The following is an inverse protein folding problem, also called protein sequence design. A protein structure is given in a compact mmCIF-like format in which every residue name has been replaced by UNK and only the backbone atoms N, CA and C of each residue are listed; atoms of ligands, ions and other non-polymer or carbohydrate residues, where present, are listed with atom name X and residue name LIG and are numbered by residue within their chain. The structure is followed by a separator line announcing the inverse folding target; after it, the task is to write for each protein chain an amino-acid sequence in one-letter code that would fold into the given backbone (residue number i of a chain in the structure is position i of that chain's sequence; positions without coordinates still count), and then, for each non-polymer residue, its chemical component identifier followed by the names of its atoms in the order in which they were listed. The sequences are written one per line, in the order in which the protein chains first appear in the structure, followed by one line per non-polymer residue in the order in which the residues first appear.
data_IF_142473241873
#
_entry.id   IF_142473241873
#
_cell.length_a   1.000
_cell.length_b   1.000
_cell.length_c   1.000
_cell.angle_alpha   90.00
_cell.angle_beta   90.00
_cell.angle_gamma   90.00
#
_symmetry.space_group_name_H-M   'P 1'
#
loop_
_entity.id
_entity.type
_entity.pdbx_description
1 polymer ?
#
# COMPACT_ATOMS: atom_id res chain seq x y z
N UNK A 1 3.21 -4.63 -9.03
CA UNK A 1 4.19 -3.96 -8.88
C UNK A 1 5.32 -4.05 -9.91
N UNK A 2 5.04 -4.55 -11.01
CA UNK A 2 6.14 -4.36 -12.30
C UNK A 2 5.86 -3.10 -13.05
N UNK A 3 4.98 -2.35 -13.14
CA UNK A 3 4.39 -1.19 -13.20
C UNK A 3 5.92 -0.13 -12.70
N UNK A 4 5.40 -0.05 -11.12
CA UNK A 4 6.32 0.80 -9.85
C UNK A 4 7.79 0.17 -9.79
N UNK A 5 8.19 -1.29 -10.43
CA UNK A 5 9.34 -1.28 -10.12
C UNK A 5 10.28 -0.94 -12.01
N UNK A 6 9.44 -0.32 -12.88
CA UNK A 6 9.71 0.11 -14.04
C UNK A 6 10.10 1.34 -13.66
N UNK A 7 9.42 2.15 -13.17
CA UNK A 7 9.39 3.81 -12.82
C UNK A 7 10.18 4.16 -11.76
N UNK A 8 10.53 2.94 -10.61
CA UNK A 8 10.84 3.56 -9.73
C UNK A 8 12.05 2.55 -9.34
N UNK A 9 13.39 2.74 -10.26
CA UNK A 9 13.79 1.62 -10.40
C UNK A 9 15.57 1.94 -9.29
N UNK A 10 16.28 1.49 -9.09
CA UNK A 10 17.03 1.29 -8.02
C UNK A 10 18.48 1.61 -8.82
N UNK A 11 19.03 2.66 -7.56
CA UNK A 11 20.38 3.47 -7.61
C UNK A 11 21.49 2.34 -7.88
N UNK A 12 22.81 2.62 -8.40
CA UNK A 12 24.13 2.37 -8.25
C UNK A 12 24.20 0.98 -6.94
N UNK A 13 23.47 1.63 -5.75
CA UNK A 13 24.14 1.19 -4.74
C UNK A 13 22.71 0.06 -4.19
N UNK A 14 21.99 -0.08 -5.18
CA UNK A 14 20.74 -1.39 -5.03
C UNK A 14 19.35 -0.65 -4.60
N UNK A 15 19.44 0.50 -3.93
CA UNK A 15 18.36 1.45 -3.35
C UNK A 15 17.57 2.09 -3.84
N UNK A 16 15.80 1.74 -3.76
CA UNK A 16 15.06 2.47 -4.45
C UNK A 16 15.04 4.10 -4.35
N UNK A 17 14.89 4.49 -6.19
CA UNK A 17 14.62 5.97 -6.11
C UNK A 17 13.58 6.81 -4.83
N UNK A 18 12.74 6.19 -4.84
CA UNK A 18 11.43 7.01 -4.00
C UNK A 18 11.13 6.02 -2.73
N UNK A 19 10.69 6.27 -1.92
CA UNK A 19 10.31 5.70 -0.60
C UNK A 19 8.48 5.76 -0.82
N UNK A 20 8.07 5.00 -0.68
CA UNK A 20 6.58 4.64 -0.62
C UNK A 20 5.55 4.79 0.97
N UNK A 21 5.37 5.82 1.44
CA UNK A 21 4.16 5.54 2.63
C UNK A 21 2.78 5.53 2.36
N UNK A 22 2.19 5.06 3.12
CA UNK A 22 0.63 5.13 2.59
C UNK A 22 -0.33 5.03 4.47
N UNK A 23 -1.28 5.56 4.37
CA UNK A 23 -2.39 5.30 5.47
C UNK A 23 -3.43 4.77 5.16
N UNK A 24 -4.00 3.73 5.37
CA UNK A 24 -5.21 2.95 4.82
C UNK A 24 -6.28 3.32 5.65
N UNK A 25 -7.55 4.41 5.14
CA UNK A 25 -8.63 4.50 6.29
C UNK A 25 -9.96 3.69 5.80
N UNK A 26 -10.44 3.23 6.72
CA UNK A 26 -11.51 1.98 6.86
C UNK A 26 -12.71 2.12 6.32
N UNK A 27 -12.87 4.11 5.29
CA UNK A 27 -13.86 3.96 4.84
C UNK A 27 -14.71 2.59 3.72
N UNK A 28 -14.24 2.05 3.54
CA UNK A 28 -14.33 0.94 2.59
C UNK A 28 -15.17 -0.47 3.09
N UNK A 29 -14.71 -0.32 4.46
CA UNK A 29 -15.45 -1.69 5.63
C UNK A 29 -16.67 -0.85 5.53
N UNK A 30 -16.98 0.60 5.61
CA UNK A 30 -18.23 0.68 5.71
C UNK A 30 -19.35 0.27 4.92
N UNK A 31 -18.87 -0.31 3.55
CA UNK A 31 -19.46 -0.80 2.35
C UNK A 31 -19.76 -2.16 2.39
N UNK A 32 -20.93 -2.87 1.95
CA UNK A 32 -21.71 -4.11 2.39
C UNK A 32 -20.54 -5.18 2.11
N UNK A 33 -20.36 -6.76 2.54
CA UNK A 33 -19.45 -7.38 2.68
C UNK A 33 -18.93 -8.14 1.24
N UNK A 34 -19.33 -7.89 0.51
CA UNK A 34 -18.86 -8.87 -1.06
C UNK A 34 -17.42 -7.36 -1.60
N UNK A 35 -17.66 -5.85 -0.85
CA UNK A 35 -16.62 -5.07 -1.15
C UNK A 35 -15.16 -5.21 -0.33
N UNK A 36 -15.61 -6.22 0.68
CA UNK A 36 -14.27 -6.15 1.98
C UNK A 36 -12.98 -6.75 1.47
N UNK A 37 -13.26 -7.80 0.55
CA UNK A 37 -12.83 -8.95 -0.21
C UNK A 37 -11.76 -7.92 -1.00
N UNK A 38 -12.03 -6.79 -1.51
CA UNK A 38 -11.42 -6.22 -2.90
C UNK A 38 -10.01 -4.98 -1.42
N UNK A 39 -10.84 -4.55 -0.61
CA UNK A 39 -10.01 -4.03 0.28
C UNK A 39 -9.01 -4.68 0.81
N UNK A 40 -9.51 -5.79 1.61
CA UNK A 40 -7.75 -6.60 2.07
C UNK A 40 -6.87 -7.09 0.83
N UNK A 41 -7.34 -7.39 -0.50
CA UNK A 41 -6.27 -7.19 -1.75
C UNK A 41 -5.52 -5.93 -1.53
N UNK A 42 -6.14 -5.19 -1.76
CA UNK A 42 -5.69 -3.76 -1.86
C UNK A 42 -4.66 -3.21 -0.37
N UNK A 43 -5.07 -3.63 0.69
CA UNK A 43 -4.71 -3.04 1.45
C UNK A 43 -3.11 -4.22 1.33
N UNK A 44 -3.25 -5.40 1.27
CA UNK A 44 -2.08 -6.62 1.14
C UNK A 44 -1.39 -5.76 0.37
N UNK A 45 -1.58 -5.44 -0.88
CA UNK A 45 -0.89 -4.72 -2.45
C UNK A 45 0.09 -3.43 -1.61
N UNK A 46 -0.72 -2.69 -1.57
CA UNK A 46 -0.22 -1.46 -0.52
C UNK A 46 0.69 -2.10 0.48
N UNK A 47 1.03 -2.44 1.29
CA UNK A 47 1.87 -3.57 2.54
C UNK A 47 3.17 -3.30 1.62
N UNK A 48 2.84 -4.39 0.79
CA UNK A 48 4.12 -5.11 0.12
C UNK A 48 4.51 -4.10 -1.17
N UNK A 49 3.76 -2.92 -1.41
CA UNK A 49 4.00 -1.70 -2.09
C UNK A 49 5.33 -1.23 -1.90
N UNK A 50 4.69 -0.34 -0.23
CA UNK A 50 5.70 0.26 0.63
C UNK A 50 6.87 -0.36 1.24
N UNK A 51 7.07 -1.74 1.37
CA UNK A 51 7.81 -2.54 1.77
C UNK A 51 9.26 -2.47 1.01
N UNK A 52 8.65 -2.80 -0.16
CA UNK A 52 9.54 -2.97 -1.65
C UNK A 52 10.09 -1.74 -1.77
N UNK A 53 9.71 -0.50 -1.77
CA UNK A 53 10.03 0.76 -1.43
C UNK A 53 10.66 1.32 -0.68
N UNK A 54 10.86 0.73 0.46
CA UNK A 54 11.67 0.75 1.58
C UNK A 54 10.55 1.96 2.33
N UNK A 55 9.47 2.11 2.08
CA UNK A 55 8.70 2.40 3.50
C UNK A 55 7.56 1.78 3.86
N UNK A 56 6.75 2.35 4.22
CA UNK A 56 5.70 1.94 5.47
C UNK A 56 3.83 1.86 4.87
N UNK A 57 3.15 0.84 5.13
CA UNK A 57 1.66 1.32 4.93
C UNK A 57 1.39 1.22 6.66
N UNK A 58 0.13 1.72 7.00
CA UNK A 58 -0.52 1.82 7.67
C UNK A 58 -1.96 1.45 7.96
N UNK A 59 -2.58 0.50 7.90
CA UNK A 59 -3.79 0.30 7.95
C UNK A 59 -4.96 0.60 9.00
N UNK A 60 -6.12 1.48 8.81
CA UNK A 60 -6.34 2.00 10.29
C UNK A 60 -7.64 0.91 11.12
N UNK A 61 -8.15 0.38 11.78
CA UNK A 61 -9.07 -0.45 12.24
C UNK A 61 -10.60 0.07 12.64
N UNK A 62 -9.97 1.26 12.95
CA UNK A 62 -11.27 1.97 13.18
C UNK A 62 -10.89 3.27 12.74
N UNK A 63 -12.43 4.39 12.59
CA UNK A 63 -12.22 5.69 11.91
C UNK A 63 -13.28 6.73 13.23
N UNK A 64 -12.72 7.06 13.93
CA UNK A 64 -13.80 7.96 14.57
C UNK A 64 -13.67 9.28 13.65
N UNK A 65 -14.80 10.00 13.33
CA UNK A 65 -14.57 11.14 12.66
C UNK A 65 -14.69 12.53 13.85
#
# INVERSE_FOLDING_TARGET
METVDRINQTDAEGNRLVRIHGVGFPVQFIRASHLQTTGIRFATLMRELAYRNGGTFVALNDFRP
#
